data_IF_850010145501
#
_entry.id   IF_850010145501
#
_cell.length_a   1.000
_cell.length_b   1.000
_cell.length_c   1.000
_cell.angle_alpha   90.00
_cell.angle_beta   90.00
_cell.angle_gamma   90.00
#
_symmetry.space_group_name_H-M   'P 1'
#
loop_
_entity.id
_entity.type
_entity.pdbx_description
1 polymer ?
#
# COMPACT_ATOMS: atom_id res chain seq x y z
N UNK A 1 -6.63 24.42 -15.96
CA UNK A 1 -5.74 23.29 -16.12
C UNK A 1 -5.50 22.69 -17.30
N UNK A 2 -6.58 21.99 -17.75
CA UNK A 2 -7.06 21.26 -19.01
C UNK A 2 -6.19 21.63 -20.55
N UNK A 3 -6.22 23.14 -20.17
CA UNK A 3 -5.62 23.63 -21.72
C UNK A 3 -4.24 23.72 -21.35
N UNK A 4 -3.24 23.50 -21.01
CA UNK A 4 -1.92 23.55 -20.67
C UNK A 4 -1.70 22.72 -20.86
N UNK A 5 -2.09 20.80 -20.59
CA UNK A 5 -1.57 19.57 -20.40
C UNK A 5 -1.65 19.14 -22.20
N UNK A 6 -2.63 19.63 -22.58
CA UNK A 6 -2.75 19.14 -24.25
C UNK A 6 -1.61 19.62 -25.34
N UNK A 7 -1.56 21.53 -24.66
CA UNK A 7 -0.37 21.93 -25.63
C UNK A 7 1.19 20.85 -25.05
N UNK A 8 1.31 21.20 -23.84
CA UNK A 8 2.74 20.22 -23.40
C UNK A 8 2.61 18.65 -24.72
N UNK A 9 1.38 17.67 -24.61
CA UNK A 9 1.46 16.49 -25.41
C UNK A 9 1.62 16.74 -26.70
N UNK A 10 0.85 17.59 -27.23
CA UNK A 10 1.54 17.71 -28.81
C UNK A 10 2.49 18.29 -29.13
N UNK A 11 3.61 19.12 -28.27
CA UNK A 11 5.01 19.44 -28.56
C UNK A 11 5.63 18.07 -28.47
N UNK A 12 5.30 16.49 -27.83
CA UNK A 12 6.75 15.88 -27.23
C UNK A 12 6.21 14.83 -29.04
N UNK A 13 5.41 14.49 -29.21
CA UNK A 13 5.17 13.16 -30.42
C UNK A 13 5.67 12.21 -29.89
N UNK A 14 5.63 11.35 -28.53
CA UNK A 14 6.05 10.62 -27.75
C UNK A 14 4.91 9.03 -28.22
N UNK A 15 5.22 8.35 -28.76
CA UNK A 15 4.58 6.88 -28.99
C UNK A 15 4.67 6.66 -27.55
N UNK A 16 3.44 6.17 -26.73
CA UNK A 16 3.27 5.58 -25.40
C UNK A 16 3.63 4.10 -25.39
N UNK A 17 3.59 3.17 -26.56
CA UNK A 17 4.75 2.18 -26.82
C UNK A 17 5.99 1.76 -26.67
N UNK A 18 7.08 3.11 -26.65
CA UNK A 18 8.04 3.11 -26.39
C UNK A 18 9.03 3.07 -25.09
N UNK A 19 7.78 3.89 -23.85
CA UNK A 19 8.49 4.31 -22.75
C UNK A 19 8.68 3.00 -21.86
N UNK A 20 9.92 3.16 -21.55
CA UNK A 20 10.53 2.08 -20.08
C UNK A 20 9.68 2.79 -18.41
N UNK A 21 8.96 1.42 -18.21
CA UNK A 21 8.74 1.62 -16.48
C UNK A 21 9.47 2.97 -15.89
N UNK A 22 10.50 3.53 -16.30
CA UNK A 22 11.63 4.21 -15.19
C UNK A 22 10.95 5.43 -15.68
N UNK A 23 10.64 5.89 -17.12
CA UNK A 23 10.16 7.01 -18.03
C UNK A 23 8.61 7.05 -17.42
N UNK A 24 7.74 6.17 -17.45
CA UNK A 24 6.45 6.32 -16.95
C UNK A 24 5.81 6.88 -15.57
N UNK A 25 7.15 6.24 -14.52
CA UNK A 25 6.90 6.46 -13.31
C UNK A 25 7.55 8.08 -13.05
N UNK A 26 8.45 8.58 -13.85
CA UNK A 26 8.74 9.75 -13.93
C UNK A 26 7.21 10.92 -14.43
N UNK A 27 6.92 9.97 -15.58
CA UNK A 27 5.75 10.86 -16.14
C UNK A 27 4.46 10.71 -15.13
N UNK A 28 4.21 10.43 -14.23
CA UNK A 28 3.36 10.11 -13.50
C UNK A 28 3.04 10.93 -11.84
N UNK A 29 4.40 10.73 -11.55
CA UNK A 29 5.40 11.88 -10.46
C UNK A 29 5.46 13.04 -10.93
N UNK A 30 5.21 13.45 -12.31
CA UNK A 30 4.70 14.92 -12.89
C UNK A 30 3.23 15.46 -13.10
N UNK A 31 2.75 14.52 -12.82
CA UNK A 31 1.47 14.53 -12.57
C UNK A 31 0.58 14.14 -11.11
N UNK A 32 1.63 13.95 -10.18
CA UNK A 32 1.20 14.00 -8.56
C UNK A 32 1.26 12.67 -8.32
N UNK A 33 1.59 11.64 -8.96
CA UNK A 33 1.63 10.00 -8.05
C UNK A 33 3.06 9.68 -8.51
N UNK A 34 3.58 9.80 -7.62
CA UNK A 34 4.96 8.45 -7.05
C UNK A 34 4.54 7.50 -6.75
N UNK A 35 4.59 6.87 -7.63
CA UNK A 35 4.29 4.76 -7.40
C UNK A 35 6.14 4.46 -6.76
N UNK A 36 6.18 4.10 -5.82
CA UNK A 36 7.62 3.02 -5.82
C UNK A 36 7.24 1.71 -5.57
N UNK A 37 7.24 0.83 -6.31
CA UNK A 37 6.65 -0.50 -6.03
C UNK A 37 5.10 -0.87 -6.21
N UNK A 38 4.90 -1.13 -7.36
CA UNK A 38 3.40 -1.46 -7.56
C UNK A 38 2.71 -1.96 -6.46
N UNK A 39 1.66 -1.16 -6.29
CA UNK A 39 0.10 -1.58 -5.23
C UNK A 39 -0.06 -0.92 -4.18
N UNK A 40 -0.59 -0.16 -4.78
CA UNK A 40 -0.74 1.04 -3.28
C UNK A 40 -1.92 1.97 -3.99
N UNK A 41 -3.42 2.21 -3.61
CA UNK A 41 -4.01 3.06 -3.91
C UNK A 41 -4.37 4.41 -3.50
N UNK A 42 -4.45 5.22 -4.12
CA UNK A 42 -4.70 7.00 -4.16
C UNK A 42 -5.91 7.06 -2.62
N UNK A 43 -6.80 6.05 -2.48
CA UNK A 43 -7.74 6.22 -1.65
C UNK A 43 -7.83 6.39 -0.18
N UNK A 44 -6.51 5.58 0.02
CA UNK A 44 -5.97 5.63 1.72
C UNK A 44 -6.02 6.61 2.61
N UNK A 45 -5.71 7.87 1.63
CA UNK A 45 -5.49 9.36 1.77
C UNK A 45 -6.87 9.85 2.50
N UNK A 46 -7.97 9.17 2.12
CA UNK A 46 -9.25 9.97 2.24
C UNK A 46 -9.94 9.00 3.81
N UNK A 47 -9.16 7.80 3.49
CA UNK A 47 -9.51 7.37 5.29
C UNK A 47 -9.06 7.77 6.64
N UNK A 48 -9.78 8.54 7.20
CA UNK A 48 -9.39 9.52 8.26
C UNK A 48 -9.41 8.53 9.19
N UNK A 49 -7.85 8.30 9.83
CA UNK A 49 -7.41 7.33 10.49
C UNK A 49 -6.87 7.74 12.04
N UNK A 50 -7.95 9.02 12.44
CA UNK A 50 -7.54 9.87 13.73
C UNK A 50 -7.58 9.65 14.83
N UNK A 51 -7.44 8.08 15.19
CA UNK A 51 -7.63 7.69 16.41
C UNK A 51 -6.53 6.59 16.58
N UNK A 52 -5.19 5.97 15.94
CA UNK A 52 -4.52 4.77 16.53
C UNK A 52 -3.25 5.24 16.49
N UNK A 53 -2.78 5.93 16.71
CA UNK A 53 -1.33 6.23 17.03
C UNK A 53 -0.79 7.10 18.32
N UNK A 54 -0.05 6.61 18.99
CA UNK A 54 0.48 7.60 19.69
C UNK A 54 1.60 8.47 19.31
N UNK A 55 2.71 8.72 18.58
CA UNK A 55 2.95 9.34 17.82
C UNK A 55 2.33 10.07 16.66
N UNK A 56 1.80 11.67 17.31
CA UNK A 56 1.00 12.61 16.28
C UNK A 56 1.56 13.89 16.21
N UNK A 57 2.43 13.65 15.35
CA UNK A 57 2.73 15.24 14.73
C UNK A 57 4.07 15.97 15.16
N UNK A 58 4.88 14.29 15.90
CA UNK A 58 6.49 14.63 15.70
C UNK A 58 7.49 14.98 14.95
N UNK A 59 7.84 16.61 14.76
CA UNK A 59 8.48 16.91 13.50
C UNK A 59 10.19 17.14 13.99
N UNK A 60 10.59 16.90 13.12
CA UNK A 60 12.13 17.01 12.95
C UNK A 60 12.02 17.82 11.80
N UNK A 61 13.28 19.17 12.13
CA UNK A 61 13.67 20.28 10.82
C UNK A 61 15.30 20.01 10.61
N UNK A 62 15.20 19.93 9.54
CA UNK A 62 17.04 19.88 9.50
C UNK A 62 17.73 20.58 9.10
N UNK A 63 18.92 20.80 8.83
CA UNK A 63 19.73 22.25 9.06
C UNK A 63 19.57 22.66 7.89
N UNK A 64 18.96 22.18 6.57
CA UNK A 64 18.44 22.56 5.29
C UNK A 64 17.42 23.09 4.92
N UNK A 65 16.83 23.16 6.11
CA UNK A 65 15.42 23.91 6.65
C UNK A 65 13.83 22.72 6.36
N UNK A 66 14.09 21.54 5.80
CA UNK A 66 13.11 20.35 5.54
C UNK A 66 12.77 20.12 6.70
N UNK A 67 11.33 20.01 6.98
CA UNK A 67 10.52 19.62 8.36
C UNK A 67 10.02 18.13 7.64
N UNK A 68 9.91 17.24 8.55
CA UNK A 68 9.52 16.43 8.13
C UNK A 68 8.77 15.48 9.69
N UNK A 69 7.28 15.66 9.61
CA UNK A 69 6.61 15.32 10.71
C UNK A 69 6.18 13.77 10.60
N UNK A 70 6.61 12.89 11.62
CA UNK A 70 5.58 11.49 12.03
C UNK A 70 4.00 11.87 12.48
N UNK A 71 3.25 11.56 11.46
CA UNK A 71 1.82 11.87 11.71
C UNK A 71 1.03 10.60 12.25
N UNK A 72 1.72 9.63 12.04
CA UNK A 72 0.43 8.16 12.52
C UNK A 72 1.19 6.90 11.96
N UNK A 73 1.30 6.18 13.40
CA UNK A 73 2.07 4.76 12.74
C UNK A 73 0.92 3.84 12.99
N UNK A 74 0.87 2.90 12.23
CA UNK A 74 -0.72 1.79 12.34
C UNK A 74 -0.03 0.79 12.11
N UNK A 75 -0.65 -0.52 13.19
CA UNK A 75 -0.04 -1.86 13.41
C UNK A 75 -1.55 -2.49 12.48
N UNK A 76 -0.89 -3.27 11.00
CA UNK A 76 -2.32 -4.27 10.38
C UNK A 76 -2.17 -5.80 11.16
N UNK A 77 -2.37 -6.74 10.59
CA UNK A 77 -1.67 -7.92 11.22
C UNK A 77 -0.96 -8.74 10.01
N UNK A 78 0.00 -7.75 9.57
CA UNK A 78 1.47 -8.43 8.23
C UNK A 78 2.06 -7.20 8.06
N UNK A 79 1.67 -6.02 8.47
CA UNK A 79 2.31 -4.86 8.16
C UNK A 79 2.02 -3.68 8.85
N UNK A 80 3.24 -2.74 8.64
CA UNK A 80 3.24 -1.20 9.77
C UNK A 80 2.76 -0.78 8.70
N UNK A 81 1.39 0.75 8.43
CA UNK A 81 1.84 1.67 7.97
C UNK A 81 1.93 2.84 8.71
N UNK A 82 3.25 3.76 7.86
CA UNK A 82 3.33 5.01 8.17
C UNK A 82 3.07 6.38 7.84
N UNK A 83 2.42 7.18 8.06
CA UNK A 83 2.31 8.59 7.77
C UNK A 83 3.01 9.29 7.94
N UNK A 84 3.68 10.25 7.12
CA UNK A 84 4.64 11.50 7.29
C UNK A 84 3.97 12.79 6.24
N UNK A 85 4.06 13.85 6.50
CA UNK A 85 3.76 14.88 6.08
C UNK A 85 5.54 15.97 6.04
N UNK A 86 6.06 15.92 4.54
CA UNK A 86 7.16 17.02 4.78
C UNK A 86 6.92 18.01 4.18
N UNK A 87 7.29 19.15 4.88
CA UNK A 87 7.16 20.65 4.94
C UNK A 87 8.56 20.73 4.04
N UNK A 88 8.65 21.47 3.01
CA UNK A 88 10.03 22.42 2.44
C UNK A 88 9.88 23.64 2.05
N UNK A 89 11.04 24.18 2.10
CA UNK A 89 11.12 25.94 1.79
C UNK A 89 10.87 26.18 0.44
N UNK A 90 10.94 25.56 -0.21
CA UNK A 90 11.18 25.83 -2.29
C UNK A 90 10.57 24.43 -2.79
N UNK A 91 9.62 24.91 -3.67
CA UNK A 91 8.65 24.39 -4.49
C UNK A 91 9.21 22.94 -5.78
N UNK A 92 10.32 22.29 -5.05
CA UNK A 92 10.85 21.18 -5.80
C UNK A 92 10.02 19.85 -5.61
N UNK A 93 9.50 19.06 -6.30
CA UNK A 93 8.84 18.10 -6.26
C UNK A 93 10.04 16.97 -5.86
N UNK A 94 9.79 16.30 -4.31
CA UNK A 94 10.33 15.34 -3.83
C UNK A 94 9.66 14.02 -4.60
N UNK A 95 10.88 13.35 -4.90
CA UNK A 95 10.83 12.20 -6.00
C UNK A 95 10.53 10.64 -4.41
N UNK A 96 11.45 10.65 -3.52
CA UNK A 96 11.33 9.42 -2.88
C UNK A 96 12.61 9.92 -2.18
N UNK A 97 12.41 9.00 -1.11
CA UNK A 97 13.29 8.90 0.28
C UNK A 97 13.83 7.59 0.50
N UNK A 98 15.06 7.11 1.15
CA UNK A 98 15.52 5.96 1.90
C UNK A 98 15.17 5.89 3.05
N UNK A 99 14.48 4.72 3.39
CA UNK A 99 13.45 4.37 4.79
C UNK A 99 14.28 3.31 5.25
N UNK A 100 14.15 3.40 6.68
CA UNK A 100 14.66 2.10 7.61
C UNK A 100 13.63 2.24 8.46
N UNK A 101 12.78 0.72 8.86
CA UNK A 101 12.02 0.68 9.93
C UNK A 101 12.44 -0.58 10.49
N UNK A 102 12.95 -0.18 12.02
CA UNK A 102 13.32 -1.44 12.77
C UNK A 102 12.38 -1.45 14.11
N UNK A 103 12.23 -2.69 14.35
CA UNK A 103 11.08 -2.74 15.48
C UNK A 103 12.41 -3.88 16.45
N UNK A 104 11.90 -3.28 18.00
CA UNK A 104 13.15 -3.96 19.02
C UNK A 104 13.97 -4.01 18.50
N UNK A 105 14.59 -3.11 17.82
CA UNK A 105 16.36 -3.10 17.06
C UNK A 105 16.71 -3.73 15.91
N UNK A 106 15.49 -4.86 15.74
CA UNK A 106 15.88 -5.08 14.25
C UNK A 106 15.27 -4.53 13.19
N UNK A 107 16.09 -4.28 12.03
CA UNK A 107 15.60 -3.75 10.69
C UNK A 107 14.48 -4.99 10.08
N UNK A 108 13.64 -4.18 9.86
CA UNK A 108 12.35 -4.64 8.77
C UNK A 108 12.70 -5.00 7.47
N UNK A 109 12.83 -6.00 6.76
CA UNK A 109 13.58 -6.38 5.53
C UNK A 109 12.96 -5.16 4.42
N UNK A 110 13.60 -5.19 3.51
CA UNK A 110 13.52 -4.13 2.70
C UNK A 110 11.81 -4.76 1.69
N UNK A 111 10.77 -4.94 1.77
CA UNK A 111 9.39 -4.96 1.52
C UNK A 111 8.80 -4.31 1.59
N UNK A 112 9.14 -3.13 1.59
CA UNK A 112 8.17 -1.76 1.53
C UNK A 112 7.92 -1.45 0.60
N UNK A 113 6.52 -0.71 0.66
CA UNK A 113 5.93 -0.11 -0.78
C UNK A 113 5.64 1.32 -0.02
N UNK A 114 5.90 2.55 -0.95
CA UNK A 114 5.00 3.86 -0.64
C UNK A 114 4.70 4.26 -1.71
N UNK A 115 3.91 5.62 -1.45
CA UNK A 115 2.96 6.62 -2.30
C UNK A 115 3.25 7.92 -1.72
N UNK A 116 3.78 8.95 -2.39
CA UNK A 116 3.47 10.05 -2.13
C UNK A 116 2.25 11.26 -2.44
N UNK A 117 1.58 12.25 -2.15
CA UNK A 117 0.69 12.83 -2.58
C UNK A 117 1.25 14.15 -2.32
N UNK A 118 1.10 15.06 -3.00
CA UNK A 118 1.68 16.67 -3.27
C UNK A 118 0.20 17.46 -2.95
N UNK A 119 -0.07 17.96 -1.55
CA UNK A 119 -1.24 18.59 -1.24
C UNK A 119 -1.06 20.26 -1.76
N UNK A 120 0.26 20.59 -1.97
CA UNK A 120 0.46 21.84 -2.26
C UNK A 120 1.54 22.10 -2.79
N UNK A 121 2.29 23.02 -2.73
CA UNK A 121 3.83 23.54 -4.08
C UNK A 121 4.64 23.25 -2.67
N UNK A 122 4.03 23.08 -1.03
CA UNK A 122 5.63 23.28 0.02
C UNK A 122 5.46 22.25 0.67
N UNK A 123 4.21 21.24 0.66
CA UNK A 123 3.74 19.99 1.55
C UNK A 123 3.62 19.00 0.79
N UNK A 124 3.63 17.86 1.15
CA UNK A 124 3.72 16.48 0.45
C UNK A 124 3.16 15.33 1.71
N UNK A 125 2.19 14.45 1.43
CA UNK A 125 2.52 13.72 2.41
C UNK A 125 2.86 12.32 1.44
N UNK A 126 2.87 11.16 2.63
CA UNK A 126 3.36 9.62 1.95
C UNK A 126 2.77 9.10 3.24
N UNK A 127 2.55 7.89 2.55
CA UNK A 127 1.96 6.18 2.80
C UNK A 127 3.50 5.36 2.54
N UNK A 128 3.57 4.70 3.83
CA UNK A 128 4.70 3.42 3.61
C UNK A 128 4.09 2.56 4.51
N UNK A 129 4.39 1.33 3.96
CA UNK A 129 3.57 -0.16 4.30
C UNK A 129 5.10 -0.79 4.43
N UNK A 130 5.54 -0.96 5.50
CA UNK A 130 6.26 -2.03 5.80
C UNK A 130 5.64 -3.60 6.37
N UNK A 131 6.34 -4.65 5.31
CA UNK A 131 5.41 -5.89 5.22
C UNK A 131 6.50 -6.63 6.60
N UNK A 132 5.44 -7.33 7.67
CA UNK A 132 6.42 -7.49 8.83
C UNK A 132 6.56 -9.37 8.63
N UNK A 133 8.23 -9.76 8.78
CA UNK A 133 8.09 -11.40 8.77
C UNK A 133 7.33 -12.35 9.50
N UNK A 134 7.18 -13.38 9.56
CA UNK A 134 6.58 -13.86 9.89
C UNK A 134 7.01 -14.40 11.59
N UNK A 135 8.17 -14.19 11.68
CA UNK A 135 8.89 -14.59 12.98
C UNK A 135 8.89 -12.97 13.60
N UNK A 136 8.39 -11.88 12.83
CA UNK A 136 8.28 -10.74 14.02
C UNK A 136 7.01 -10.76 14.88
N UNK A 137 7.60 -11.49 16.28
CA UNK A 137 7.17 -11.69 17.39
C UNK A 137 6.08 -10.25 18.19
N UNK A 138 5.12 -9.78 17.78
CA UNK A 138 4.18 -8.46 18.64
C UNK A 138 3.38 -8.94 19.74
N UNK A 139 4.22 -9.71 20.77
CA UNK A 139 2.74 -10.01 21.98
C UNK A 139 3.11 -8.71 22.89
N UNK A 140 4.22 -8.20 23.09
CA UNK A 140 3.99 -6.89 24.09
C UNK A 140 4.65 -5.76 23.14
N UNK A 141 4.90 -4.58 24.39
CA UNK A 141 5.08 -3.31 23.91
C UNK A 141 6.68 -3.25 22.87
N UNK A 142 6.11 -2.51 21.77
CA UNK A 142 7.22 -2.71 21.00
C UNK A 142 8.12 -1.18 20.60
N UNK A 143 9.34 -1.65 20.88
CA UNK A 143 10.33 -0.15 19.93
C UNK A 143 10.26 -0.06 18.74
N UNK A 144 9.92 0.94 18.12
CA UNK A 144 9.94 1.23 16.99
C UNK A 144 11.43 2.70 16.61
N UNK A 145 11.97 1.98 15.85
CA UNK A 145 12.67 3.40 15.25
C UNK A 145 12.08 3.38 13.68
N UNK A 146 12.24 4.29 13.05
CA UNK A 146 11.68 5.34 11.68
C UNK A 146 12.68 6.18 11.66
N UNK A 147 13.44 5.91 10.20
CA UNK A 147 14.46 6.58 9.86
C UNK A 147 14.18 6.89 8.37
N UNK A 148 13.78 7.83 7.65
CA UNK A 148 14.42 8.54 6.10
C UNK A 148 15.90 9.11 6.38
N UNK A 149 16.56 8.50 5.38
CA UNK A 149 18.30 8.74 5.23
C UNK A 149 18.02 9.75 3.84
N UNK A 150 18.28 11.19 3.42
CA UNK A 150 18.29 11.70 2.66
C UNK A 150 17.18 11.68 1.62
N UNK A 151 16.83 13.18 0.88
CA UNK A 151 15.76 13.06 -0.08
C UNK A 151 16.27 13.18 -1.71
N UNK A 152 15.43 12.59 -2.48
CA UNK A 152 15.76 12.97 -4.11
C UNK A 152 14.28 13.55 -4.25
N UNK A 153 14.85 14.89 -5.00
CA UNK A 153 14.00 15.75 -5.14
C UNK A 153 14.30 15.69 -7.16
N UNK A 154 12.79 16.79 -7.63
CA UNK A 154 13.52 17.36 -9.07
C UNK A 154 13.75 18.69 -8.49
N UNK A 155 14.55 19.71 -8.93
CA UNK A 155 14.24 21.12 -8.88
C UNK A 155 13.87 21.95 -9.89
N UNK A 156 13.56 23.11 -10.09
CA UNK A 156 12.96 23.93 -10.66
C UNK A 156 13.48 23.50 -12.31
N UNK A 157 14.40 23.21 -12.54
CA UNK A 157 15.34 23.25 -13.68
C UNK A 157 15.17 21.74 -14.40
N UNK A 158 14.38 20.90 -13.08
CA UNK A 158 14.34 19.12 -14.30
C UNK A 158 15.73 18.36 -13.36
N UNK A 159 16.26 18.90 -12.78
CA UNK A 159 17.61 18.23 -12.53
C UNK A 159 17.25 17.33 -11.17
N UNK A 160 17.41 15.91 -11.23
CA UNK A 160 17.66 15.31 -10.35
C UNK A 160 18.23 15.55 -9.08
N UNK A 161 18.05 16.39 -7.94
CA UNK A 161 18.92 16.19 -6.80
C UNK A 161 18.98 15.61 -5.56
N UNK A 162 20.07 15.46 -4.72
CA UNK A 162 19.53 14.80 -3.37
C UNK A 162 20.18 15.74 -1.92
N UNK A 163 19.55 15.69 -0.99
CA UNK A 163 19.66 16.04 -0.39
C UNK A 163 19.91 15.14 1.08
N UNK A 164 20.81 15.02 1.59
CA UNK A 164 21.79 14.56 2.87
C UNK A 164 21.10 15.16 4.19
N UNK A 165 20.86 14.09 4.77
CA UNK A 165 19.57 14.64 5.91
C UNK A 165 19.49 13.38 6.50
N UNK A 166 18.88 13.67 7.63
CA UNK A 166 18.53 12.35 8.63
C UNK A 166 16.95 13.07 9.21
N UNK A 167 16.17 11.88 9.58
CA UNK A 167 14.95 12.52 9.97
C UNK A 167 14.57 10.81 11.08
N UNK A 168 14.88 10.94 12.30
CA UNK A 168 14.61 9.45 12.81
C UNK A 168 13.95 9.61 14.20
N UNK A 169 12.83 8.80 14.51
CA UNK A 169 12.13 8.72 15.16
C UNK A 169 12.45 7.25 16.31
N UNK A 170 12.24 7.30 17.49
CA UNK A 170 12.06 6.23 18.49
C UNK A 170 11.52 6.55 19.17
N UNK A 171 10.33 5.57 19.48
CA UNK A 171 9.51 5.67 20.60
C UNK A 171 9.21 4.33 20.81
N UNK A 172 8.36 3.83 22.06
CA UNK A 172 7.58 2.65 22.15
C UNK A 172 6.14 2.89 22.34
N UNK A 173 5.80 1.84 21.68
CA UNK A 173 4.61 1.93 21.55
C UNK A 173 3.82 0.45 21.74
N UNK A 174 2.28 0.63 22.70
CA UNK A 174 1.77 -0.52 22.86
C UNK A 174 0.92 -1.06 21.72
N UNK A 175 1.16 -2.76 21.94
CA UNK A 175 0.46 -3.10 19.93
C UNK A 175 -1.00 -2.82 20.40
N UNK A 176 -1.83 -2.49 21.35
CA UNK A 176 -2.81 -2.56 21.92
C UNK A 176 -3.38 -0.88 20.91
N UNK A 177 -2.22 -0.12 20.88
CA UNK A 177 -3.03 1.00 20.67
C UNK A 177 -2.49 1.51 19.21
N UNK A 178 -1.26 1.13 18.65
CA UNK A 178 -1.29 1.02 16.89
C UNK A 178 -1.98 -0.68 16.47
N UNK A 179 -2.61 -1.27 16.88
CA UNK A 179 -2.84 -2.60 16.15
C UNK A 179 -5.13 -2.14 15.94
N UNK A 180 -5.10 -1.91 14.63
CA UNK A 180 -6.27 -2.06 13.82
C UNK A 180 -7.40 -3.33 14.88
N UNK A 181 -8.07 -2.64 15.06
CA UNK A 181 -9.61 -4.07 15.65
C UNK A 181 -10.04 -5.15 13.89
N UNK A 182 -9.34 -5.81 13.97
CA UNK A 182 -9.95 -6.56 12.52
C UNK A 182 -10.53 -7.81 12.72
N UNK A 183 -11.42 -7.96 12.17
CA UNK A 183 -12.88 -9.22 11.98
C UNK A 183 -12.32 -9.85 11.19
N UNK A 184 -12.69 -11.05 11.66
CA UNK A 184 -12.34 -12.20 11.07
C UNK A 184 -13.89 -12.68 10.64
N UNK A 185 -13.57 -13.21 9.53
CA UNK A 185 -14.83 -14.14 8.86
C UNK A 185 -14.37 -15.10 8.24
N UNK A 186 -14.72 -16.27 8.61
CA UNK A 186 -14.21 -17.60 8.00
C UNK A 186 -15.21 -18.42 7.08
N UNK A 187 -14.88 -18.53 5.71
CA UNK A 187 -14.94 -18.55 4.85
C UNK A 187 -15.25 -20.30 4.47
N UNK A 188 -13.84 -21.41 4.72
CA UNK A 188 -13.76 -22.67 4.31
C UNK A 188 -14.45 -22.73 2.78
N UNK A 189 -14.12 -22.44 2.18
CA UNK A 189 -14.19 -22.68 0.35
C UNK A 189 -13.12 -23.41 -0.47
N UNK A 190 -13.23 -24.00 -1.43
CA UNK A 190 -12.63 -24.51 -2.33
C UNK A 190 -13.14 -24.27 -3.76
N UNK A 191 -12.10 -24.21 -5.02
CA UNK A 191 -12.48 -24.91 -6.01
C UNK A 191 -10.83 -25.48 -6.78
N UNK A 192 -11.11 -25.74 -7.98
CA UNK A 192 -10.29 -26.35 -8.63
C UNK A 192 -9.78 -25.54 -9.92
N UNK A 193 -8.44 -24.89 -10.27
CA UNK A 193 -8.17 -24.36 -11.26
C UNK A 193 -8.38 -24.99 -12.35
N UNK A 194 -8.61 -24.73 -13.83
CA UNK A 194 -7.97 -25.14 -15.10
C UNK A 194 -6.79 -26.09 -14.96
N UNK A 195 -5.48 -25.45 -13.98
CA UNK A 195 -4.43 -26.65 -14.15
C UNK A 195 -4.72 -27.51 -13.17
N UNK A 196 -5.58 -28.13 -12.71
CA UNK A 196 -5.73 -28.77 -11.76
C UNK A 196 -5.55 -29.00 -10.06
N UNK A 197 -5.19 -27.54 -9.99
CA UNK A 197 -4.89 -26.90 -8.58
C UNK A 197 -6.33 -27.01 -7.98
N UNK A 198 -6.04 -26.95 -6.41
CA UNK A 198 -6.98 -26.78 -5.67
C UNK A 198 -6.80 -24.99 -5.04
N UNK A 199 -7.29 -24.50 -4.45
CA UNK A 199 -7.62 -23.45 -4.01
C UNK A 199 -8.37 -23.28 -2.91
N UNK A 200 -8.09 -22.86 -1.81
CA UNK A 200 -8.98 -22.90 -0.54
C UNK A 200 -8.80 -21.78 0.03
N UNK A 201 -10.14 -21.02 0.04
CA UNK A 201 -10.69 -19.59 0.59
C UNK A 201 -10.72 -20.23 2.15
N UNK A 202 -9.72 -19.61 2.82
CA UNK A 202 -9.58 -19.37 4.10
C UNK A 202 -10.65 -18.51 5.57
N UNK A 203 -10.25 -17.13 4.56
CA UNK A 203 -11.26 -15.98 5.72
C UNK A 203 -10.67 -15.19 5.08
N UNK A 204 -11.79 -14.14 5.35
CA UNK A 204 -11.76 -12.40 5.41
C UNK A 204 -11.20 -12.16 6.64
N UNK A 205 -10.37 -11.10 6.22
CA UNK A 205 -10.05 -10.35 7.26
C UNK A 205 -10.51 -8.61 6.67
N UNK A 206 -11.24 -7.74 7.91
CA UNK A 206 -11.53 -6.36 8.02
C UNK A 206 -11.10 -5.74 9.16
N UNK A 207 -10.75 -4.57 8.13
CA UNK A 207 -10.47 -3.42 9.16
C UNK A 207 -11.15 -2.02 8.31
N UNK A 208 -10.78 -1.18 9.41
CA UNK A 208 -11.41 0.24 8.70
C UNK A 208 -10.53 0.88 7.31
N UNK A 209 -9.41 0.59 7.44
CA UNK A 209 -8.53 0.36 5.92
C UNK A 209 -8.67 -0.20 4.83
N UNK A 210 -9.05 -1.57 5.26
CA UNK A 210 -8.58 -2.79 3.93
C UNK A 210 -9.53 -3.86 4.34
N UNK A 211 -9.75 -4.85 3.62
CA UNK A 211 -9.88 -6.26 4.16
C UNK A 211 -8.95 -6.81 3.10
N UNK A 212 -8.74 -8.20 3.41
CA UNK A 212 -8.03 -9.22 2.74
C UNK A 212 -8.84 -10.30 2.89
N UNK A 213 -8.52 -11.02 1.39
CA UNK A 213 -8.90 -12.32 1.51
C UNK A 213 -7.96 -13.30 0.97
N UNK A 214 -7.78 -13.99 2.56
CA UNK A 214 -6.77 -15.11 2.41
C UNK A 214 -7.02 -16.39 2.32
N UNK A 215 -6.44 -17.16 1.29
CA UNK A 215 -5.88 -18.16 0.46
C UNK A 215 -4.97 -19.25 0.32
N UNK A 216 -5.12 -20.51 0.17
CA UNK A 216 -4.49 -21.37 0.38
C UNK A 216 -4.29 -21.97 -1.33
N UNK A 217 -2.91 -22.38 -1.98
CA UNK A 217 -3.15 -22.90 -3.24
C UNK A 217 -2.35 -24.52 -2.55
N UNK A 218 -3.12 -25.72 -2.60
CA UNK A 218 -2.40 -27.05 -2.56
C UNK A 218 -1.64 -27.38 -3.87
N UNK A 219 -0.45 -27.70 -3.99
CA UNK A 219 0.45 -28.52 -4.83
C UNK A 219 0.54 -27.60 -6.57
N UNK A 220 1.52 -26.79 -5.70
CA UNK A 220 1.82 -25.65 -6.68
C UNK A 220 2.90 -26.61 -7.44
N UNK A 221 2.87 -26.19 -8.62
CA UNK A 221 3.78 -25.91 -9.76
C UNK A 221 4.09 -24.86 -9.96
N UNK A 222 5.17 -24.75 -10.31
CA UNK A 222 5.59 -23.38 -10.77
C UNK A 222 5.12 -22.30 -11.95
N UNK A 223 4.14 -22.95 -12.99
CA UNK A 223 3.00 -22.24 -13.64
C UNK A 223 1.96 -21.70 -12.69
N UNK A 224 2.07 -20.76 -11.31
CA UNK A 224 1.23 -20.16 -10.65
C UNK A 224 0.58 -19.10 -11.84
N UNK A 225 -0.64 -19.54 -12.75
CA UNK A 225 -1.34 -18.39 -13.36
C UNK A 225 -1.86 -17.54 -12.34
N UNK A 226 -1.42 -15.87 -12.21
CA UNK A 226 -1.67 -15.30 -11.44
C UNK A 226 -3.55 -15.58 -11.07
N UNK A 227 -4.29 -15.82 -9.94
CA UNK A 227 -5.23 -15.67 -9.14
C UNK A 227 -5.60 -14.43 -8.90
N UNK A 228 -7.06 -13.98 -9.77
CA UNK A 228 -7.38 -12.85 -9.03
C UNK A 228 -8.89 -12.78 -8.73
N UNK A 229 -9.21 -12.28 -7.69
CA UNK A 229 -10.40 -12.38 -7.15
C UNK A 229 -11.16 -10.91 -7.37
N UNK A 230 -12.48 -11.20 -7.79
CA UNK A 230 -13.15 -9.83 -7.93
C UNK A 230 -14.56 -10.13 -6.50
N UNK A 231 -14.57 -9.15 -6.06
CA UNK A 231 -15.35 -9.22 -4.86
C UNK A 231 -16.61 -7.77 -4.93
N UNK A 232 -17.41 -8.59 -5.13
CA UNK A 232 -18.81 -7.81 -5.03
C UNK A 232 -19.86 -7.77 -3.34
N UNK A 233 -20.22 -6.42 -3.13
CA UNK A 233 -21.35 -6.47 -2.34
C UNK A 233 -22.46 -6.65 -2.11
N UNK A 234 -23.15 -7.06 -1.35
CA UNK A 234 -24.85 -7.18 -1.62
C UNK A 234 -25.46 -5.75 -2.18
N UNK A 235 -25.17 -5.02 -2.65
CA UNK A 235 -25.51 -3.97 -3.49
C UNK A 235 -25.22 -4.37 -5.15
N UNK A 236 -23.88 -4.92 -4.98
CA UNK A 236 -23.87 -5.12 -6.59
C UNK A 236 -22.65 -4.35 -6.66
N UNK A 237 -22.60 -3.59 -5.92
CA UNK A 237 -20.93 -2.47 -5.90
C UNK A 237 -19.91 -3.42 -6.13
N UNK A 238 -18.69 -3.34 -6.75
CA UNK A 238 -17.62 -4.05 -6.93
C UNK A 238 -16.01 -3.05 -5.87
N UNK A 239 -16.02 -4.09 -4.96
CA UNK A 239 -15.09 -3.55 -3.74
C UNK A 239 -13.10 -3.48 -4.54
N UNK A 240 -13.02 -3.65 -5.56
CA UNK A 240 -12.01 -4.28 -6.15
C UNK A 240 -10.74 -3.03 -6.58
N UNK A 241 -11.21 -2.25 -5.41
CA UNK A 241 -9.48 -1.55 -6.07
C UNK A 241 -7.98 -2.16 -5.43
N UNK A 242 -7.20 -2.07 -7.01
CA UNK A 242 -6.29 -3.17 -6.57
C UNK A 242 -5.32 -2.84 -5.33
N UNK A 243 -5.51 -3.43 -4.46
CA UNK A 243 -4.42 -3.46 -3.26
C UNK A 243 -3.63 -4.43 -3.13
N UNK A 244 -2.47 -4.61 -3.40
CA UNK A 244 -1.29 -5.70 -3.41
C UNK A 244 -2.01 -6.90 -2.94
N UNK A 245 -1.79 -8.37 -3.78
CA UNK A 245 -1.94 -9.24 -3.71
C UNK A 245 -0.13 -9.59 -2.90
N UNK A 246 -0.21 -10.81 -1.91
CA UNK A 246 1.12 -11.70 -1.34
C UNK A 246 0.50 -13.01 -2.20
N UNK A 247 1.61 -13.68 -2.09
CA UNK A 247 1.89 -14.98 -2.35
C UNK A 247 3.19 -15.70 -2.15
N UNK A 248 3.21 -16.54 -1.46
CA UNK A 248 4.46 -17.22 -1.08
C UNK A 248 5.18 -18.60 -1.85
N UNK A 249 4.39 -19.08 -2.75
CA UNK A 249 4.01 -20.23 -3.18
C UNK A 249 3.31 -20.93 -2.57
N UNK A 250 2.41 -21.03 -1.45
CA UNK A 250 1.75 -21.82 -0.65
C UNK A 250 0.22 -21.28 -0.59
N UNK A 251 0.33 -19.99 0.62
CA UNK A 251 -0.40 -19.23 0.59
C UNK A 251 -0.36 -17.22 0.34
N UNK A 252 -1.36 -17.05 0.07
CA UNK A 252 -1.31 -15.64 -0.04
C UNK A 252 -2.54 -15.02 0.26
N UNK A 253 -2.88 -13.41 0.53
CA UNK A 253 -3.80 -12.92 0.16
C UNK A 253 -4.05 -12.30 -0.76
N UNK A 254 -5.51 -11.86 -0.67
CA UNK A 254 -5.53 -10.40 -1.87
C UNK A 254 -6.45 -9.49 -0.98
N UNK A 255 -5.77 -7.56 -1.19
CA UNK A 255 -6.72 -6.78 -0.52
C UNK A 255 -7.19 -6.31 -1.32
N UNK A 256 -8.53 -5.90 -0.65
CA UNK A 256 -9.32 -4.71 -1.12
C UNK A 256 -9.81 -3.96 -0.48
N UNK A 257 -10.95 -2.57 -0.76
CA UNK A 257 -11.52 -1.99 -0.20
C UNK A 257 -12.10 -3.14 1.04
N UNK A 258 -12.19 -1.92 2.09
CA UNK A 258 -12.65 -2.32 3.54
C UNK A 258 -14.11 -2.27 3.24
N UNK A 259 -14.95 -3.55 3.73
CA UNK A 259 -16.67 -4.19 4.04
C UNK A 259 -16.81 -2.64 4.87
N UNK A 260 -17.96 -2.37 4.67
CA UNK A 260 -18.74 -1.70 6.10
C UNK A 260 -19.45 -2.52 6.37
N UNK A 261 -19.54 -3.59 7.38
CA UNK A 261 -19.94 -4.24 7.96
C UNK A 261 -21.54 -3.98 8.60
N UNK A 262 -21.69 -2.55 8.73
CA UNK A 262 -22.87 -2.03 9.04
C UNK A 262 -23.97 -2.49 8.31
N UNK A 263 -23.69 -1.95 6.80
CA UNK A 263 -24.73 -1.75 5.73
C UNK A 263 -24.39 -2.92 4.62
N UNK A 264 -23.57 -3.83 4.79
CA UNK A 264 -23.10 -4.98 3.68
C UNK A 264 -23.55 -6.17 4.70
N UNK A 265 -24.57 -7.11 4.07
CA UNK A 265 -24.70 -8.36 4.84
C UNK A 265 -24.09 -9.93 4.05
N UNK A 266 -23.56 -9.40 3.06
CA UNK A 266 -22.48 -10.17 2.34
C UNK A 266 -22.05 -10.21 1.14
N UNK A 267 -20.65 -10.89 0.82
CA UNK A 267 -19.87 -10.81 -0.41
C UNK A 267 -20.11 -11.82 -1.04
N UNK A 268 -19.96 -11.10 -2.42
CA UNK A 268 -19.73 -12.14 -3.68
C UNK A 268 -18.10 -12.14 -4.08
N UNK A 269 -17.45 -13.64 -3.80
CA UNK A 269 -16.22 -13.78 -4.55
C UNK A 269 -16.00 -14.38 -5.35
N UNK A 270 -15.81 -14.39 -6.70
CA UNK A 270 -15.69 -14.65 -8.20
C UNK A 270 -14.18 -14.56 -8.58
N UNK A 271 -13.33 -15.64 -8.38
CA UNK A 271 -12.29 -16.13 -8.57
C UNK A 271 -12.51 -16.11 -10.10
N UNK A 272 -10.78 -15.93 -11.01
CA UNK A 272 -10.73 -15.84 -12.55
C UNK A 272 -9.10 -16.26 -12.52
N UNK A 273 -8.93 -16.57 -13.66
CA UNK A 273 -7.63 -16.99 -14.15
C UNK A 273 -7.15 -15.75 -15.16
N UNK A 274 -5.93 -15.18 -15.09
CA UNK A 274 -5.80 -13.77 -16.10
C UNK A 274 -4.80 -15.09 -17.06
N UNK A 275 -4.31 -16.49 -17.00
CA UNK A 275 -4.00 -16.81 -18.14
C UNK A 275 -4.98 -17.74 -19.07
N UNK A 276 -5.76 -17.63 -18.51
CA UNK A 276 -7.24 -18.16 -19.78
C UNK A 276 -8.23 -16.99 -20.14
N UNK A 277 -7.84 -15.72 -19.27
CA UNK A 277 -9.16 -14.89 -19.74
C UNK A 277 -10.52 -15.22 -19.28
N UNK A 278 -10.93 -16.23 -18.21
CA UNK A 278 -12.10 -17.13 -18.48
C UNK A 278 -12.04 -17.20 -16.94
N UNK A 279 -13.56 -16.50 -16.49
CA UNK A 279 -14.17 -16.83 -15.18
C UNK A 279 -13.95 -18.21 -14.81
N UNK A 280 -13.44 -18.39 -13.80
CA UNK A 280 -14.11 -19.62 -12.85
C UNK A 280 -15.47 -19.73 -12.67
N UNK A 281 -16.54 -20.02 -13.40
CA UNK A 281 -17.22 -20.00 -13.00
C UNK A 281 -18.37 -20.64 -11.71
N UNK A 282 -17.35 -20.07 -10.89
CA UNK A 282 -17.94 -20.68 -9.36
C UNK A 282 -18.13 -18.94 -8.82
N UNK A 283 -19.11 -18.44 -8.32
CA UNK A 283 -19.57 -17.90 -7.17
C UNK A 283 -19.32 -18.22 -6.07
N UNK A 284 -18.76 -17.58 -4.86
CA UNK A 284 -18.99 -17.65 -3.15
C UNK A 284 -19.49 -16.71 -2.69
N UNK A 285 -21.09 -17.01 -2.14
CA UNK A 285 -21.58 -15.93 -1.33
C UNK A 285 -20.82 -16.19 -0.13
N UNK A 286 -20.64 -14.68 0.56
CA UNK A 286 -19.85 -15.02 2.23
C UNK A 286 -20.85 -14.22 2.97
N UNK A 287 -21.63 -14.50 3.91
CA UNK A 287 -21.88 -13.61 4.98
C UNK A 287 -21.30 -13.28 5.39
N UNK A 288 -21.32 -12.08 6.01
CA UNK A 288 -20.82 -10.95 7.07
C UNK A 288 -20.96 -10.90 8.45
#
# INVERSE_FOLDING_TARGET
>A
MAKNINKILERLQFNLSQLNLEIIGIFLLVLGFGLIGADINIDIWEKNLSSYSEVKGDSITSETGISISLDEVVLLEDEIIIYTTLNKAENDIVLYNWQTLYINGKKVEDRSSGMYDQVNNLNQQAIFRCKLDSETNLQEDIKIKYVIEGLKYVNSENEIKVISGEWSWEFMAKISELKLETKIIDIDKNFILHSGQEVILNYLSNTNINSKLHFTINNTSEDIGFIKFKIVDDKGNELNNVYSGHFDGEKGYYTFDPIDLKNTSYVTIIPYSIQDDVYINRRFIIKL
#
